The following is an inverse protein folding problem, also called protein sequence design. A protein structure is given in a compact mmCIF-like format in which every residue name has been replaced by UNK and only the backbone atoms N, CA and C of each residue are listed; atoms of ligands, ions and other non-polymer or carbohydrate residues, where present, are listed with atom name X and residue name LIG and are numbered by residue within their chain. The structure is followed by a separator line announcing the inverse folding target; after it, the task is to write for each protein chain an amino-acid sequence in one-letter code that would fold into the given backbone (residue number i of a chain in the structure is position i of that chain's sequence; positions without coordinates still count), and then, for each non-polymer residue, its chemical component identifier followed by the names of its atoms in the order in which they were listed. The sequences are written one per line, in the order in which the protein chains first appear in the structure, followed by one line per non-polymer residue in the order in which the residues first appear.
data_IF_155352627742
#
_entry.id   IF_155352627742
#
_cell.length_a   1.000
_cell.length_b   1.000
_cell.length_c   1.000
_cell.angle_alpha   90.00
_cell.angle_beta   90.00
_cell.angle_gamma   90.00
#
_symmetry.space_group_name_H-M   'P 1'
#
loop_
_entity.id
_entity.type
_entity.pdbx_description
1 polymer ?
#
# COMPACT_ATOMS: atom_id res chain seq x y z
N UNK A 1 56.58 78.83 -42.68
CA UNK A 1 55.19 79.19 -41.39
C UNK A 1 54.77 78.16 -40.99
N UNK A 2 55.29 77.48 -40.49
CA UNK A 2 54.71 76.62 -38.88
C UNK A 2 53.02 77.21 -39.25
N UNK A 3 52.82 75.00 -38.93
CA UNK A 3 51.60 75.08 -38.53
C UNK A 3 50.80 73.46 -38.35
N UNK A 4 51.39 72.48 -37.87
CA UNK A 4 51.00 71.09 -37.56
C UNK A 4 50.23 71.29 -36.36
N UNK A 5 48.77 70.55 -36.49
CA UNK A 5 47.66 70.40 -35.69
C UNK A 5 46.46 69.09 -36.49
N UNK A 6 45.53 68.12 -36.18
CA UNK A 6 46.20 67.60 -35.41
C UNK A 6 45.05 66.49 -35.58
N UNK A 7 45.53 65.02 -35.23
CA UNK A 7 44.72 63.41 -35.12
C UNK A 7 44.31 63.12 -34.12
N UNK A 8 42.89 63.25 -34.45
CA UNK A 8 41.72 62.36 -33.67
C UNK A 8 40.71 62.79 -32.78
N UNK A 9 39.75 62.50 -33.06
CA UNK A 9 38.86 61.76 -32.45
C UNK A 9 37.49 60.73 -33.02
N UNK A 10 37.71 59.60 -33.11
CA UNK A 10 36.32 59.02 -33.22
C UNK A 10 34.71 59.11 -32.31
N UNK A 11 34.43 59.33 -33.33
CA UNK A 11 32.77 59.93 -32.31
C UNK A 11 31.96 58.44 -32.25
N UNK A 12 31.73 57.16 -31.96
CA UNK A 12 30.79 56.63 -31.74
C UNK A 12 29.78 57.27 -30.87
N UNK A 13 28.50 57.50 -31.53
CA UNK A 13 27.76 57.76 -30.92
C UNK A 13 26.40 56.14 -31.17
N UNK A 14 27.00 55.65 -29.81
CA UNK A 14 25.80 54.63 -29.36
C UNK A 14 24.25 54.93 -29.44
N UNK A 15 23.89 54.84 -30.00
CA UNK A 15 22.10 54.36 -30.70
C UNK A 15 21.79 53.78 -29.73
N UNK A 16 21.21 53.93 -28.67
CA UNK A 16 20.14 53.39 -27.48
C UNK A 16 19.29 52.48 -28.03
N UNK A 17 19.40 51.16 -27.82
CA UNK A 17 18.50 50.20 -27.53
C UNK A 17 17.58 50.82 -26.97
N UNK A 18 16.27 51.26 -27.34
CA UNK A 18 14.98 50.98 -26.60
C UNK A 18 14.30 49.75 -26.71
N UNK A 19 14.43 48.68 -25.96
CA UNK A 19 13.94 47.93 -25.30
C UNK A 19 12.71 48.36 -24.98
N UNK A 20 11.84 48.17 -25.75
CA UNK A 20 10.29 48.49 -26.01
C UNK A 20 9.55 47.80 -24.71
N UNK A 21 10.34 48.01 -23.20
CA UNK A 21 8.99 47.36 -22.27
C UNK A 21 7.60 47.52 -22.75
N UNK A 22 6.94 46.23 -22.78
CA UNK A 22 5.50 46.16 -23.21
C UNK A 22 5.29 46.50 -22.11
N UNK A 23 3.49 47.32 -21.95
CA UNK A 23 3.71 47.44 -21.01
C UNK A 23 2.88 46.52 -20.47
N UNK A 24 3.16 46.74 -19.20
CA UNK A 24 2.83 44.98 -18.03
C UNK A 24 1.00 45.43 -17.96
N UNK A 25 0.26 44.69 -19.13
CA UNK A 25 -0.58 44.39 -19.25
C UNK A 25 -0.86 43.23 -18.56
N UNK A 26 -2.11 43.59 -17.83
CA UNK A 26 -2.54 41.89 -17.21
C UNK A 26 -2.92 40.83 -17.84
N UNK A 27 -2.27 39.86 -18.08
CA UNK A 27 -2.58 39.17 -18.77
C UNK A 27 -4.00 38.37 -19.01
N UNK A 28 -5.07 37.92 -19.96
CA UNK A 28 -6.48 37.47 -20.01
C UNK A 28 -6.69 36.39 -19.74
N UNK A 29 -7.20 35.39 -19.38
CA UNK A 29 -7.22 34.02 -19.37
C UNK A 29 -7.40 33.70 -21.11
N UNK A 30 -6.57 32.55 -21.81
CA UNK A 30 -6.06 31.83 -22.70
C UNK A 30 -5.93 30.78 -22.84
N UNK A 31 -6.40 30.14 -24.04
CA UNK A 31 -5.89 28.62 -24.49
C UNK A 31 -4.76 28.22 -23.63
N UNK A 32 -4.34 26.96 -23.27
CA UNK A 32 -2.64 26.05 -23.23
C UNK A 32 -3.12 25.51 -24.23
N UNK A 33 -1.76 25.53 -24.64
CA UNK A 33 -1.19 24.80 -25.86
C UNK A 33 -0.18 23.75 -25.31
N UNK A 34 0.85 23.98 -24.28
CA UNK A 34 1.47 23.24 -23.66
C UNK A 34 0.92 23.01 -21.96
N UNK A 35 1.60 22.06 -21.40
CA UNK A 35 1.95 21.27 -20.30
C UNK A 35 2.38 22.81 -19.09
N UNK A 36 3.21 23.21 -19.36
CA UNK A 36 3.81 24.80 -18.73
C UNK A 36 3.72 25.81 -19.81
N UNK A 37 2.97 27.09 -19.37
CA UNK A 37 3.31 28.12 -19.98
C UNK A 37 3.64 28.89 -19.30
N UNK A 38 5.09 29.66 -19.35
CA UNK A 38 5.94 30.74 -19.12
C UNK A 38 5.58 31.89 -19.78
N UNK A 39 4.21 32.66 -19.50
CA UNK A 39 4.18 34.44 -20.11
C UNK A 39 5.36 35.32 -19.39
N UNK A 40 5.45 35.21 -18.31
CA UNK A 40 6.21 36.02 -17.12
C UNK A 40 7.78 35.86 -17.39
N UNK A 41 8.46 34.87 -17.83
CA UNK A 41 9.78 34.66 -18.37
C UNK A 41 10.66 34.15 -16.58
N UNK A 42 9.70 33.75 -15.79
CA UNK A 42 10.51 33.53 -14.88
C UNK A 42 10.97 31.73 -14.61
N UNK A 43 11.08 31.20 -15.79
CA UNK A 43 11.06 29.51 -15.12
C UNK A 43 12.73 29.57 -15.85
N UNK A 44 14.07 29.84 -15.42
CA UNK A 44 15.42 28.97 -15.94
C UNK A 44 14.91 27.56 -16.57
N UNK A 45 15.87 27.13 -17.47
CA UNK A 45 15.76 26.18 -18.16
C UNK A 45 15.87 24.73 -17.29
N UNK A 46 16.63 24.84 -15.93
CA UNK A 46 16.83 23.64 -14.80
C UNK A 46 15.12 23.53 -14.22
N UNK A 47 14.73 25.03 -14.14
CA UNK A 47 13.85 25.05 -12.98
C UNK A 47 12.65 24.14 -14.52
N UNK A 48 12.37 24.52 -15.80
CA UNK A 48 11.25 23.74 -16.71
C UNK A 48 11.45 22.75 -16.22
N UNK A 49 12.68 21.98 -16.56
CA UNK A 49 12.98 20.47 -16.69
C UNK A 49 12.50 20.04 -15.04
N UNK A 50 13.06 20.34 -14.12
CA UNK A 50 12.14 19.67 -12.61
C UNK A 50 10.63 20.25 -12.73
N UNK A 51 10.11 20.74 -13.13
CA UNK A 51 8.25 21.01 -13.56
C UNK A 51 8.30 20.10 -14.20
N UNK A 52 8.70 20.18 -15.53
CA UNK A 52 8.55 19.02 -16.45
C UNK A 52 8.21 17.44 -15.99
N UNK A 53 9.62 17.28 -15.21
CA UNK A 53 9.71 15.79 -14.54
C UNK A 53 8.50 15.34 -13.70
N UNK A 54 8.42 16.60 -12.73
CA UNK A 54 7.45 16.51 -11.42
C UNK A 54 5.75 15.88 -12.29
N UNK A 55 5.71 16.85 -13.40
CA UNK A 55 4.51 16.59 -14.06
C UNK A 55 4.37 15.50 -14.46
N UNK A 56 5.28 14.93 -15.57
CA UNK A 56 5.56 13.54 -16.22
C UNK A 56 5.11 12.40 -15.12
N UNK A 57 5.88 12.39 -13.66
CA UNK A 57 5.80 11.41 -13.01
C UNK A 57 4.18 11.50 -12.32
N UNK A 58 3.79 12.68 -11.86
CA UNK A 58 2.51 12.27 -11.51
C UNK A 58 1.29 12.51 -12.60
N UNK A 59 1.47 12.25 -14.16
CA UNK A 59 1.12 11.65 -14.73
C UNK A 59 1.02 10.10 -15.17
N UNK A 60 2.22 9.41 -14.52
CA UNK A 60 2.60 7.84 -14.77
C UNK A 60 1.89 7.41 -13.51
N UNK A 61 2.28 8.13 -12.73
CA UNK A 61 1.49 7.70 -10.99
C UNK A 61 0.57 7.42 -10.61
N UNK A 62 -0.81 8.60 -11.51
CA UNK A 62 -2.10 8.64 -11.23
C UNK A 62 -2.96 8.86 -11.96
N UNK A 63 -1.97 9.03 -13.59
CA UNK A 63 -3.32 9.20 -14.89
C UNK A 63 -3.62 10.96 -14.71
N UNK A 64 -2.89 11.79 -13.97
CA UNK A 64 -3.52 13.05 -13.41
C UNK A 64 -2.52 14.20 -14.66
N UNK A 65 -3.24 14.59 -15.12
CA UNK A 65 -2.76 15.84 -16.09
C UNK A 65 -2.45 17.26 -14.99
N UNK A 66 -1.25 17.86 -15.18
CA UNK A 66 -1.00 18.86 -14.26
C UNK A 66 -0.56 19.88 -15.76
N UNK A 67 -1.15 20.68 -15.58
CA UNK A 67 -1.22 22.36 -16.70
C UNK A 67 -0.69 23.22 -15.43
N UNK A 68 0.40 24.27 -15.82
CA UNK A 68 1.54 25.04 -15.07
C UNK A 68 1.22 26.33 -15.89
N UNK A 69 1.04 27.56 -15.04
CA UNK A 69 0.72 29.01 -15.84
C UNK A 69 1.53 30.05 -14.88
N UNK A 70 2.37 30.38 -15.58
CA UNK A 70 3.09 31.45 -15.11
C UNK A 70 2.75 32.74 -16.01
N UNK A 71 1.47 34.08 -15.18
CA UNK A 71 1.99 34.95 -15.50
C UNK A 71 1.91 35.98 -14.67
N UNK A 72 2.35 37.53 -15.24
CA UNK A 72 2.89 38.48 -13.99
C UNK A 72 1.36 38.87 -12.75
N UNK A 73 -0.14 38.73 -13.67
CA UNK A 73 -0.96 39.12 -12.68
C UNK A 73 -2.35 38.29 -13.32
N UNK A 74 -3.16 38.21 -12.61
CA UNK A 74 -4.68 38.16 -13.07
C UNK A 74 -5.58 38.59 -13.83
N UNK A 75 -5.12 39.58 -13.92
CA UNK A 75 -5.78 41.49 -14.38
C UNK A 75 -7.00 41.31 -13.44
N UNK A 76 -8.50 41.94 -13.99
CA UNK A 76 -9.24 42.02 -13.38
C UNK A 76 -10.23 41.07 -13.20
N UNK A 77 -9.73 39.64 -12.67
CA UNK A 77 -9.90 38.06 -12.41
C UNK A 77 -9.46 38.18 -11.58
N UNK A 78 -10.39 37.60 -10.21
CA UNK A 78 -10.21 36.43 -9.10
C UNK A 78 -8.99 35.74 -9.64
N UNK A 79 -8.29 35.09 -9.27
CA UNK A 79 -7.63 34.38 -9.53
C UNK A 79 -8.27 32.62 -9.37
N UNK A 80 -9.53 32.74 -9.13
CA UNK A 80 -10.14 31.88 -9.24
C UNK A 80 -11.08 31.66 -10.35
N UNK A 81 -11.45 32.46 -10.91
CA UNK A 81 -12.41 33.10 -12.10
C UNK A 81 -11.50 32.78 -13.44
N UNK A 82 -10.20 33.28 -12.97
CA UNK A 82 -9.48 33.05 -14.58
C UNK A 82 -9.14 31.64 -14.95
N UNK A 83 -8.86 31.05 -13.86
CA UNK A 83 -8.19 29.68 -14.12
C UNK A 83 -9.44 28.67 -14.36
N UNK A 84 -10.77 29.21 -14.14
CA UNK A 84 -11.70 28.53 -14.58
C UNK A 84 -11.82 29.05 -16.08
N UNK A 85 -11.89 29.87 -16.38
CA UNK A 85 -12.01 30.45 -17.81
C UNK A 85 -10.94 30.17 -18.75
N UNK A 86 -9.67 30.29 -18.32
CA UNK A 86 -8.77 29.04 -19.18
C UNK A 86 -8.67 28.31 -19.04
N UNK A 87 -9.66 27.13 -17.96
CA UNK A 87 -9.97 25.42 -18.26
C UNK A 87 -10.97 25.69 -19.26
N UNK A 88 -11.80 26.57 -19.46
CA UNK A 88 -12.48 26.21 -19.99
C UNK A 88 -12.30 26.19 -21.46
N UNK A 89 -11.59 27.51 -21.95
CA UNK A 89 -10.90 28.06 -23.15
C UNK A 89 -9.89 26.83 -23.54
N UNK A 90 -9.85 26.13 -22.55
CA UNK A 90 -8.47 25.27 -22.96
C UNK A 90 -9.25 23.91 -23.56
N UNK A 91 -10.17 23.31 -23.04
CA UNK A 91 -10.84 22.02 -22.98
C UNK A 91 -10.26 21.01 -22.38
N UNK A 92 -9.91 21.37 -21.09
CA UNK A 92 -9.35 20.94 -20.20
C UNK A 92 -10.15 19.75 -19.58
N UNK A 93 -10.08 18.38 -19.08
CA UNK A 93 -11.24 17.58 -18.62
C UNK A 93 -11.19 17.47 -17.10
N UNK A 94 -11.82 16.24 -16.57
CA UNK A 94 -11.92 16.07 -15.19
C UNK A 94 -10.72 15.91 -14.38
N UNK A 95 -10.08 15.14 -15.47
CA UNK A 95 -8.31 15.00 -14.69
C UNK A 95 -7.48 15.63 -14.26
N UNK A 96 -7.56 16.73 -15.36
CA UNK A 96 -6.51 18.10 -15.40
C UNK A 96 -6.70 18.92 -14.64
N UNK A 97 -5.89 18.78 -13.90
CA UNK A 97 -5.34 19.70 -12.70
C UNK A 97 -4.87 21.84 -13.42
N UNK A 98 -5.26 22.36 -13.38
CA UNK A 98 -4.62 23.63 -13.27
C UNK A 98 -3.80 24.18 -12.04
N UNK A 99 -3.01 24.53 -12.16
CA UNK A 99 -1.99 25.92 -11.22
C UNK A 99 -1.82 26.92 -11.68
N UNK A 100 -1.91 28.17 -11.57
CA UNK A 100 -1.56 29.17 -12.13
C UNK A 100 -1.28 30.07 -11.07
N UNK A 101 0.04 30.97 -11.02
CA UNK A 101 0.66 31.24 -10.50
C UNK A 101 1.04 33.00 -11.09
N UNK A 102 0.61 33.96 -10.30
CA UNK A 102 1.17 35.34 -10.66
C UNK A 102 2.29 35.91 -9.98
N UNK A 103 3.10 36.06 -10.64
CA UNK A 103 4.66 36.43 -10.26
C UNK A 103 4.71 37.49 -9.70
N UNK A 104 4.22 38.51 -9.88
CA UNK A 104 4.47 40.01 -9.43
C UNK A 104 3.33 40.37 -8.60
N UNK A 105 2.01 39.77 -8.18
CA UNK A 105 1.14 39.93 -7.31
C UNK A 105 1.58 38.84 -5.93
N UNK A 106 2.64 37.63 -6.55
CA UNK A 106 2.23 36.78 -5.48
C UNK A 106 1.30 35.85 -5.11
N UNK A 107 0.40 35.80 -6.25
CA UNK A 107 -0.93 34.97 -5.84
C UNK A 107 -0.88 33.62 -6.82
N UNK A 108 -1.64 32.74 -6.35
CA UNK A 108 -1.70 31.42 -6.74
C UNK A 108 -2.99 31.25 -6.85
N UNK A 109 -3.86 30.14 -7.91
CA UNK A 109 -4.71 28.99 -7.27
C UNK A 109 -4.30 28.23 -7.98
N UNK A 110 -4.82 26.99 -7.25
CA UNK A 110 -4.68 25.50 -7.62
C UNK A 110 -6.27 25.12 -8.10
N UNK A 111 -6.10 24.83 -9.02
CA UNK A 111 -8.02 24.27 -9.39
C UNK A 111 -7.99 23.05 -10.06
N UNK A 112 -9.10 22.09 -8.87
CA UNK A 112 -8.75 20.18 -8.96
C UNK A 112 -10.06 20.37 -8.97
N UNK A 113 -10.29 19.08 -10.74
CA UNK A 113 -11.87 19.25 -10.71
C UNK A 113 -11.97 18.28 -9.46
N UNK A 114 -13.48 17.82 -9.38
CA UNK A 114 -13.81 17.10 -8.43
C UNK A 114 -13.92 15.45 -9.03
N UNK A 115 -13.64 15.50 -10.01
CA UNK A 115 -13.26 13.74 -10.61
C UNK A 115 -12.23 13.09 -9.89
N UNK A 116 -11.00 13.97 -9.85
CA UNK A 116 -9.58 13.87 -9.34
C UNK A 116 -10.10 13.13 -8.14
N UNK A 117 -10.04 11.55 -8.22
CA UNK A 117 -9.83 10.37 -7.16
C UNK A 117 -8.95 10.30 -6.04
N UNK A 118 -8.70 10.16 -4.78
CA UNK A 118 -8.06 10.66 -4.01
C UNK A 118 -7.52 12.01 -3.10
N UNK A 119 -8.35 12.89 -3.55
CA UNK A 119 -8.01 14.32 -2.87
C UNK A 119 -9.08 14.57 -2.04
N UNK A 120 -8.68 14.83 -0.70
CA UNK A 120 -9.85 15.43 0.21
C UNK A 120 -9.60 17.29 0.17
N UNK A 121 -10.42 17.63 0.59
CA UNK A 121 -10.35 19.41 0.68
C UNK A 121 -9.37 19.52 1.94
N UNK A 122 -9.37 18.74 3.09
CA UNK A 122 -8.03 19.07 4.32
C UNK A 122 -6.74 19.07 3.16
N UNK A 123 -6.38 17.69 2.56
CA UNK A 123 -5.50 17.30 1.86
C UNK A 123 -4.53 18.58 0.81
N UNK A 124 -5.58 19.13 0.31
CA UNK A 124 -5.74 20.54 -1.02
C UNK A 124 -5.27 21.57 0.24
N UNK A 125 -6.26 22.15 1.42
CA UNK A 125 -5.62 23.22 2.11
C UNK A 125 -4.37 22.71 2.54
N UNK A 126 -4.02 21.97 3.04
CA UNK A 126 -2.45 21.68 3.59
C UNK A 126 -1.55 21.14 2.69
N UNK A 127 -1.74 20.95 1.18
CA UNK A 127 -0.79 21.14 0.08
C UNK A 127 -0.27 22.50 0.13
N UNK A 128 -1.75 23.46 -0.03
CA UNK A 128 -1.61 25.11 -0.47
C UNK A 128 -0.92 25.59 0.52
N UNK A 129 -1.27 25.41 2.01
CA UNK A 129 -1.22 26.11 3.32
C UNK A 129 0.90 25.99 3.60
N UNK A 130 1.00 24.81 3.36
CA UNK A 130 2.45 24.17 3.64
C UNK A 130 3.37 23.72 2.83
N UNK A 131 2.98 23.91 1.49
CA UNK A 131 3.95 23.32 0.41
C UNK A 131 4.09 24.90 -0.77
N UNK A 132 3.16 25.11 -1.32
CA UNK A 132 2.74 26.00 -2.52
C UNK A 132 2.73 27.37 -1.70
N UNK A 133 1.88 27.62 -0.87
CA UNK A 133 2.08 28.60 -0.36
C UNK A 133 3.65 29.62 0.34
N UNK A 134 4.79 28.71 0.74
CA UNK A 134 5.97 28.86 1.17
C UNK A 134 6.96 29.20 -0.01
N UNK A 135 6.83 28.50 -1.30
CA UNK A 135 7.01 28.58 -2.18
C UNK A 135 7.21 30.05 -3.26
N UNK A 136 5.77 30.25 -2.91
CA UNK A 136 5.28 31.24 -4.00
C UNK A 136 5.52 32.52 -3.18
N UNK A 137 5.81 32.48 -1.93
CA UNK A 137 5.79 33.58 -0.76
C UNK A 137 7.55 33.69 -1.16
N UNK A 138 8.41 32.73 -1.43
CA UNK A 138 10.13 32.80 -1.61
C UNK A 138 10.73 33.36 -2.76
N UNK A 139 9.49 33.67 -3.49
CA UNK A 139 9.29 33.77 -5.17
C UNK A 139 10.21 32.53 -6.14
N UNK A 140 10.26 31.33 -5.27
CA UNK A 140 10.10 29.79 -6.16
C UNK A 140 8.97 29.40 -6.65
N UNK A 141 9.27 29.74 -8.05
CA UNK A 141 8.14 29.71 -9.17
C UNK A 141 8.43 28.19 -9.26
N UNK A 142 9.55 27.77 -9.65
CA UNK A 142 9.56 26.61 -10.15
C UNK A 142 9.55 25.65 -9.21
N UNK A 143 9.46 25.56 -8.17
CA UNK A 143 9.95 24.53 -6.71
C UNK A 143 7.94 25.20 -6.07
N UNK A 144 7.37 25.82 -6.38
CA UNK A 144 5.81 25.76 -6.29
C UNK A 144 5.16 25.00 -7.06
N UNK A 145 5.78 24.79 -8.11
CA UNK A 145 4.88 23.76 -9.00
C UNK A 145 5.23 22.24 -9.25
N UNK A 146 6.50 22.30 -8.55
CA UNK A 146 6.91 20.87 -8.18
C UNK A 146 7.11 20.64 -7.01
N UNK A 147 6.21 21.56 -5.85
CA UNK A 147 5.74 21.06 -4.55
C UNK A 147 4.13 20.66 -4.90
N UNK A 148 3.29 21.53 -5.99
CA UNK A 148 1.93 21.43 -6.90
C UNK A 148 1.78 19.60 -6.91
N UNK A 149 3.36 19.07 -7.83
CA UNK A 149 2.97 18.04 -8.76
C UNK A 149 3.28 16.75 -7.24
N UNK A 150 4.07 17.25 -6.87
CA UNK A 150 4.48 15.99 -5.76
C UNK A 150 3.34 15.97 -4.95
N UNK A 151 2.56 17.19 -4.20
CA UNK A 151 1.54 17.24 -3.36
C UNK A 151 0.52 16.30 -3.76
N UNK A 152 0.16 16.84 -5.29
CA UNK A 152 -0.92 15.66 -5.52
C UNK A 152 -0.67 14.25 -5.92
N UNK A 153 0.94 14.19 -6.37
CA UNK A 153 1.01 13.05 -6.33
C UNK A 153 1.04 11.85 -4.74
N UNK A 154 1.31 12.75 -3.41
CA UNK A 154 1.52 12.20 -2.29
C UNK A 154 0.01 12.06 -1.80
N UNK A 155 -0.76 13.06 -1.91
CA UNK A 155 -2.05 12.88 -1.23
C UNK A 155 -3.35 11.82 -1.94
N UNK A 156 -3.16 11.54 -3.25
CA UNK A 156 -3.56 10.76 -4.19
C UNK A 156 -3.26 9.12 -3.25
N UNK A 157 -2.02 9.21 -2.91
CA UNK A 157 -1.54 7.54 -2.30
C UNK A 157 -1.16 7.87 -0.84
N UNK A 158 -2.65 8.02 0.04
CA UNK A 158 -3.33 7.41 1.20
C UNK A 158 -3.95 6.05 0.88
N UNK A 159 -3.03 4.46 0.41
CA UNK A 159 -3.01 3.23 1.02
C UNK A 159 -2.41 3.77 2.16
N UNK A 160 -2.57 4.03 3.45
CA UNK A 160 -1.61 4.04 4.68
C UNK A 160 -2.02 2.31 4.24
N UNK A 161 -0.44 2.09 4.18
CA UNK A 161 -0.02 0.93 4.46
C UNK A 161 -0.59 -0.05 5.43
N UNK A 162 -1.87 -0.76 5.55
CA UNK A 162 -2.04 -1.56 6.30
C UNK A 162 -0.99 -2.60 6.43
N UNK A 163 -0.23 -2.96 5.75
CA UNK A 163 1.06 -3.14 6.28
C UNK A 163 1.96 -3.11 7.22
N UNK A 164 2.23 -1.48 7.71
CA UNK A 164 2.39 -1.37 8.44
C UNK A 164 2.02 -1.25 9.88
N UNK A 165 0.47 -1.48 10.00
CA UNK A 165 -0.70 -2.22 11.11
C UNK A 165 -0.09 -3.30 11.46
N UNK A 166 -0.13 -4.75 10.25
CA UNK A 166 -0.24 -5.76 10.26
C UNK A 166 1.17 -6.13 10.61
N UNK A 167 2.41 -5.30 10.63
CA UNK A 167 4.24 -5.83 10.71
C UNK A 167 3.98 -4.72 12.36
N UNK A 168 3.74 -4.03 12.34
CA UNK A 168 3.37 -4.18 13.94
C UNK A 168 2.20 -4.65 14.93
N UNK A 169 1.40 -5.21 13.67
CA UNK A 169 0.54 -5.91 14.99
C UNK A 169 1.08 -7.26 14.89
N UNK A 170 1.62 -7.85 13.85
CA UNK A 170 2.48 -8.86 13.84
C UNK A 170 3.74 -8.74 15.06
N UNK A 171 4.73 -8.01 15.18
CA UNK A 171 5.48 -7.29 16.03
C UNK A 171 4.72 -7.54 17.64
N UNK A 172 3.79 -6.84 17.69
CA UNK A 172 3.17 -7.00 18.64
C UNK A 172 2.52 -8.46 19.08
N UNK A 173 2.41 -9.13 18.47
CA UNK A 173 1.34 -10.62 18.91
C UNK A 173 2.87 -11.49 18.59
N UNK A 174 4.03 -11.11 18.36
CA UNK A 174 5.04 -11.91 18.60
C UNK A 174 5.78 -11.51 19.82
N UNK A 175 5.95 -10.20 20.17
CA UNK A 175 6.12 -9.72 21.15
C UNK A 175 5.33 -10.30 22.49
N UNK A 176 3.82 -10.60 22.29
CA UNK A 176 2.78 -10.81 22.92
C UNK A 176 2.74 -12.36 23.28
N UNK A 177 3.27 -13.34 22.22
CA UNK A 177 3.60 -14.88 22.40
C UNK A 177 4.98 -15.03 23.26
N UNK A 178 5.63 -14.27 22.75
CA UNK A 178 7.03 -14.09 23.05
C UNK A 178 7.25 -13.65 24.55
N UNK A 179 6.38 -12.80 25.13
CA UNK A 179 5.78 -12.44 26.82
C UNK A 179 4.82 -13.43 27.44
N UNK A 180 4.37 -13.98 26.54
CA UNK A 180 3.15 -15.23 27.73
C UNK A 180 3.79 -16.86 26.99
N UNK A 181 4.68 -16.94 26.48
CA UNK A 181 5.75 -17.94 26.55
C UNK A 181 6.95 -17.97 27.41
N UNK A 182 7.63 -16.65 27.57
CA UNK A 182 8.24 -16.58 28.84
C UNK A 182 7.44 -16.34 30.18
N UNK A 183 6.37 -15.59 30.18
CA UNK A 183 5.29 -15.81 31.42
C UNK A 183 5.03 -17.32 31.52
N UNK A 184 4.53 -18.12 30.71
CA UNK A 184 4.15 -19.43 31.14
C UNK A 184 5.16 -20.21 31.26
N UNK A 185 6.39 -19.85 30.75
CA UNK A 185 7.97 -20.63 30.99
C UNK A 185 8.32 -20.29 32.62
N UNK A 186 8.13 -18.89 33.07
CA UNK A 186 8.26 -18.75 34.11
C UNK A 186 7.42 -18.69 35.21
N UNK A 187 6.06 -18.67 34.56
CA UNK A 187 5.03 -19.56 36.00
C UNK A 187 5.36 -20.83 35.98
N UNK A 188 5.50 -21.80 34.95
CA UNK A 188 6.27 -23.09 35.37
C UNK A 188 7.53 -23.17 35.98
N UNK A 189 8.32 -22.39 35.93
CA UNK A 189 9.36 -22.23 36.59
C UNK A 189 9.59 -21.72 38.14
N UNK A 190 8.32 -20.66 38.52
CA UNK A 190 8.18 -20.50 39.57
C UNK A 190 7.30 -21.42 40.43
N UNK A 191 6.89 -22.39 40.29
CA UNK A 191 6.32 -23.49 40.57
C UNK A 191 7.70 -24.52 40.73
N UNK A 192 8.65 -24.32 39.62
CA UNK A 192 9.55 -24.90 40.18
C UNK A 192 10.57 -24.67 40.59
N UNK A 193 10.72 -23.51 42.10
CA UNK A 193 11.40 -22.96 42.97
C UNK A 193 11.00 -23.44 44.29
N UNK A 194 9.95 -24.32 44.03
CA UNK A 194 9.33 -24.69 45.54
C UNK A 194 9.04 -26.25 45.87
N UNK A 195 9.54 -26.74 44.70
CA UNK A 195 10.28 -28.21 44.92
C UNK A 195 11.21 -28.82 43.83
N UNK A 196 12.63 -28.48 44.53
CA UNK A 196 12.95 -29.75 44.85
C UNK A 196 13.52 -30.81 43.39
N UNK A 197 14.96 -31.08 43.41
CA UNK A 197 15.70 -31.63 43.80
C UNK A 197 14.88 -33.50 43.23
N UNK A 198 16.05 -33.50 41.96
CA UNK A 198 15.71 -35.00 41.42
C UNK A 198 14.44 -34.88 40.54
N UNK A 199 14.43 -35.47 39.17
CA UNK A 199 15.55 -36.08 38.48
C UNK A 199 14.98 -36.35 37.01
N UNK A 200 15.44 -36.96 36.07
CA UNK A 200 15.63 -37.88 34.85
C UNK A 200 13.92 -37.80 34.31
N UNK A 201 14.12 -36.65 33.60
CA UNK A 201 12.47 -36.73 32.79
C UNK A 201 12.68 -37.45 31.82
N UNK A 202 11.89 -38.77 31.62
CA UNK A 202 13.14 -39.76 30.67
C UNK A 202 12.59 -39.99 29.43
N UNK A 203 12.97 -40.77 27.94
CA UNK A 203 12.09 -40.58 27.07
C UNK A 203 10.49 -41.68 27.02
N UNK A 204 10.22 -41.30 27.95
CA UNK A 204 8.65 -42.01 27.90
C UNK A 204 7.92 -41.44 28.23
N UNK A 205 7.77 -39.69 28.38
CA UNK A 205 6.66 -38.90 28.56
C UNK A 205 6.58 -38.04 27.13
N UNK A 206 7.14 -38.56 26.24
CA UNK A 206 6.72 -37.73 25.07
C UNK A 206 6.04 -38.67 23.65
N UNK A 207 6.53 -40.14 23.93
CA UNK A 207 5.61 -40.87 23.25
C UNK A 207 4.14 -40.97 23.57
N UNK A 208 4.20 -40.91 25.26
CA UNK A 208 2.70 -41.30 25.64
C UNK A 208 1.70 -40.27 25.18
N UNK A 209 2.17 -38.72 24.85
CA UNK A 209 1.39 -37.31 24.62
C UNK A 209 0.93 -38.10 23.28
N UNK A 210 1.97 -38.55 22.29
CA UNK A 210 1.88 -38.45 21.44
C UNK A 210 0.93 -39.77 20.63
N UNK A 211 0.93 -40.61 21.45
CA UNK A 211 -0.06 -41.99 21.75
C UNK A 211 -1.52 -41.60 22.18
N UNK A 212 -1.55 -40.69 22.90
CA UNK A 212 -2.45 -40.17 23.69
C UNK A 212 -3.64 -39.44 22.57
N UNK A 213 -2.72 -38.07 21.58
CA UNK A 213 -3.30 -37.35 20.35
C UNK A 213 -3.82 -38.48 19.48
N UNK A 214 -2.84 -39.53 18.99
CA UNK A 214 -3.64 -40.00 17.91
C UNK A 214 -5.00 -41.21 18.50
N UNK A 215 -5.00 -41.48 19.79
CA UNK A 215 -5.84 -42.21 20.12
C UNK A 215 -7.38 -41.49 19.92
N UNK A 216 -6.83 -39.98 20.72
CA UNK A 216 -8.35 -39.16 20.78
C UNK A 216 -8.79 -38.60 19.56
N UNK A 217 -7.67 -38.71 18.64
CA UNK A 217 -8.33 -38.43 16.89
C UNK A 217 -9.03 -39.54 16.58
N UNK A 218 -8.35 -41.15 16.73
CA UNK A 218 -9.05 -42.35 16.09
C UNK A 218 -10.63 -43.01 16.64
N UNK A 219 -10.63 -42.54 18.28
CA UNK A 219 -11.81 -42.70 18.52
C UNK A 219 -13.02 -40.97 18.34
N UNK A 220 -12.51 -40.42 17.56
CA UNK A 220 -13.22 -39.10 17.38
C UNK A 220 -13.99 -39.72 15.69
N UNK A 221 -13.07 -40.53 15.20
CA UNK A 221 -13.55 -40.63 13.86
C UNK A 221 -14.51 -41.91 13.65
N UNK A 222 -14.05 -43.13 14.72
CA UNK A 222 -15.02 -43.72 14.85
C UNK A 222 -16.02 -43.60 15.71
N UNK A 223 -16.48 -42.42 16.35
CA UNK A 223 -17.62 -42.21 16.98
C UNK A 223 -18.00 -41.48 15.90
N UNK A 224 -17.58 -40.95 14.71
CA UNK A 224 -18.11 -39.99 13.58
C UNK A 224 -18.83 -41.19 12.34
N UNK A 225 -17.96 -42.02 12.10
CA UNK A 225 -18.67 -42.82 11.39
C UNK A 225 -19.79 -44.17 12.03
N UNK A 226 -19.61 -44.31 13.43
CA UNK A 226 -20.58 -44.80 13.82
C UNK A 226 -22.47 -44.09 14.15
N UNK A 227 -22.13 -42.78 13.69
CA UNK A 227 -22.74 -41.67 13.57
C UNK A 227 -23.72 -41.55 12.47
N UNK A 228 -22.60 -41.74 11.07
CA UNK A 228 -23.20 -41.44 9.98
C UNK A 228 -22.84 -42.60 8.75
N UNK A 229 -22.49 -43.92 9.36
CA UNK A 229 -22.00 -45.54 9.07
C UNK A 229 -22.77 -45.66 7.43
N UNK A 230 -23.94 -45.49 7.43
CA UNK A 230 -24.68 -45.81 6.54
C UNK A 230 -24.04 -45.03 4.79
N UNK A 231 -23.57 -44.08 5.20
CA UNK A 231 -23.12 -42.80 4.20
C UNK A 231 -21.54 -43.07 4.59
N UNK A 232 -20.77 -43.39 4.79
CA UNK A 232 -19.33 -44.21 4.95
C UNK A 232 -18.58 -44.79 3.86
N UNK A 233 -17.85 -44.34 2.75
CA UNK A 233 -17.24 -45.18 1.96
C UNK A 233 -16.39 -46.19 2.10
N UNK A 234 -15.89 -47.28 1.60
CA UNK A 234 -14.84 -48.58 1.82
C UNK A 234 -13.69 -47.50 1.72
N UNK A 235 -13.50 -46.83 1.07
CA UNK A 235 -11.85 -46.05 1.46
C UNK A 235 -11.86 -45.19 3.12
N UNK A 236 -12.68 -44.59 3.24
CA UNK A 236 -12.84 -44.09 4.33
C UNK A 236 -12.59 -45.68 5.08
N UNK A 237 -12.85 -46.36 5.26
CA UNK A 237 -12.96 -47.58 6.11
C UNK A 237 -11.83 -48.24 6.70
N UNK A 238 -11.07 -47.95 4.86
CA UNK A 238 -9.72 -48.67 5.27
C UNK A 238 -8.85 -47.64 5.73
N UNK A 239 -8.63 -46.61 5.78
CA UNK A 239 -7.89 -45.74 6.09
C UNK A 239 -8.07 -46.03 7.93
N UNK A 240 -9.54 -45.77 8.25
CA UNK A 240 -9.37 -46.47 9.75
C UNK A 240 -8.77 -47.70 9.88
N UNK A 241 -9.03 -48.22 9.16
CA UNK A 241 -8.10 -49.66 9.72
C UNK A 241 -6.92 -49.49 9.16
N UNK A 242 -5.84 -48.98 8.66
CA UNK A 242 -4.72 -49.13 9.02
C UNK A 242 -4.57 -47.63 9.91
N UNK A 243 -5.09 -46.47 10.08
CA UNK A 243 -4.67 -45.78 11.56
C UNK A 243 -4.72 -46.89 13.08
N UNK A 244 -5.64 -47.99 12.70
CA UNK A 244 -5.78 -48.30 14.17
C UNK A 244 -4.46 -49.25 14.06
N UNK A 245 -4.37 -50.01 13.03
CA UNK A 245 -3.00 -50.91 13.10
C UNK A 245 -1.73 -50.16 13.43
N UNK A 246 -1.55 -48.99 13.01
CA UNK A 246 -0.23 -48.06 13.14
C UNK A 246 -0.42 -47.73 14.80
N UNK A 247 -1.42 -47.38 15.35
CA UNK A 247 -2.03 -46.91 16.61
C UNK A 247 -1.52 -48.19 17.65
N UNK A 248 -1.40 -49.58 16.85
CA UNK A 248 -1.33 -50.74 17.82
C UNK A 248 0.12 -50.73 17.64
N UNK A 249 1.04 -51.20 16.26
CA UNK A 249 2.05 -50.72 16.29
C UNK A 249 3.00 -49.27 16.89
N UNK A 250 2.34 -48.33 17.34
CA UNK A 250 3.09 -47.05 18.56
C UNK A 250 2.96 -48.03 19.69
N UNK A 251 1.58 -48.31 20.15
CA UNK A 251 1.99 -48.91 21.54
C UNK A 251 2.38 -49.68 21.54
N UNK A 252 3.07 -51.20 20.82
CA UNK A 252 3.85 -51.97 20.36
C UNK A 252 4.84 -51.94 21.01
N UNK A 253 5.52 -50.33 20.14
CA UNK A 253 6.70 -49.56 20.26
C UNK A 253 7.43 -48.80 21.71
N UNK A 254 6.48 -48.48 21.87
CA UNK A 254 5.98 -47.42 23.40
C UNK A 254 7.44 -47.86 24.44
N UNK A 255 7.45 -49.43 24.77
CA UNK A 255 8.21 -49.97 25.27
C UNK A 255 9.85 -50.27 24.93
N UNK A 256 9.77 -50.50 23.59
CA UNK A 256 11.03 -50.70 22.94
C UNK A 256 11.98 -49.77 22.47
N UNK A 257 11.58 -48.66 21.51
CA UNK A 257 11.56 -47.83 21.08
C UNK A 257 10.96 -46.34 20.61
N UNK A 258 11.30 -45.10 21.38
CA UNK A 258 10.49 -44.36 21.92
C UNK A 258 10.21 -43.76 20.54
N UNK A 259 11.12 -43.43 19.21
CA UNK A 259 11.43 -42.60 18.65
C UNK A 259 10.82 -43.39 17.35
N UNK A 260 10.31 -44.41 17.55
CA UNK A 260 9.50 -45.45 16.44
C UNK A 260 8.41 -44.92 17.01
N UNK A 261 7.88 -45.48 18.69
CA UNK A 261 6.62 -45.27 18.93
C UNK A 261 6.02 -43.63 18.70
N UNK A 262 6.57 -42.29 18.58
CA UNK A 262 6.50 -41.49 18.16
C UNK A 262 6.17 -41.52 16.48
N UNK A 263 6.77 -41.76 15.53
CA UNK A 263 6.44 -42.02 14.25
C UNK A 263 5.67 -42.70 13.83
N UNK A 264 5.26 -43.88 14.64
CA UNK A 264 4.07 -44.51 14.33
C UNK A 264 2.95 -43.94 14.78
N UNK A 265 2.76 -42.90 16.08
CA UNK A 265 1.63 -42.48 16.47
C UNK A 265 1.60 -40.95 15.37
N UNK A 266 2.51 -40.43 15.21
CA UNK A 266 1.93 -39.51 13.83
C UNK A 266 1.37 -40.08 12.64
N UNK A 267 1.84 -41.07 12.10
CA UNK A 267 1.50 -41.96 11.36
C UNK A 267 -0.12 -41.91 11.28
N UNK A 268 -0.46 -42.72 12.43
CA UNK A 268 -2.15 -42.85 12.77
C UNK A 268 -2.47 -41.93 12.78
N UNK A 269 -2.45 -40.79 13.45
CA UNK A 269 -2.95 -39.39 13.42
C UNK A 269 -2.95 -38.70 12.10
N UNK A 270 -2.13 -38.93 10.95
CA UNK A 270 -2.88 -38.11 9.29
C UNK A 270 -3.66 -39.19 8.95
N UNK A 271 -3.51 -40.40 9.15
CA UNK A 271 -4.20 -41.44 8.51
C UNK A 271 -5.96 -41.03 9.29
N UNK A 272 -5.68 -41.06 10.31
CA UNK A 272 -7.31 -40.62 10.85
C UNK A 272 -7.43 -39.46 9.90
N UNK A 273 -6.54 -38.45 10.00
CA UNK A 273 -7.52 -37.20 9.47
C UNK A 273 -7.84 -37.19 8.28
N UNK A 274 -7.27 -38.28 7.23
CA UNK A 274 -7.61 -38.24 5.80
C UNK A 274 -8.84 -39.02 5.83
N UNK A 275 -8.85 -39.95 6.50
CA UNK A 275 -10.25 -41.16 6.62
C UNK A 275 -11.38 -39.59 7.11
N UNK A 276 -11.13 -39.23 8.16
CA UNK A 276 -12.22 -37.56 8.15
C UNK A 276 -12.78 -36.93 6.74
N UNK A 277 -11.71 -36.79 6.65
CA UNK A 277 -12.00 -36.13 4.86
C UNK A 277 -12.52 -37.01 3.92
N UNK A 278 -11.80 -38.29 3.62
CA UNK A 278 -13.19 -39.24 2.72
C UNK A 278 -14.42 -39.19 3.35
N UNK A 279 -14.37 -39.48 4.63
CA UNK A 279 -15.76 -39.80 5.15
C UNK A 279 -16.97 -38.54 5.46
N UNK A 280 -16.53 -37.36 5.56
CA UNK A 280 -17.16 -35.90 5.25
C UNK A 280 -17.51 -35.92 3.54
N UNK A 281 -16.93 -36.18 2.56
CA UNK A 281 -17.23 -36.21 1.06
C UNK A 281 -17.77 -37.61 0.80
N UNK A 282 -17.93 -38.63 1.55
CA UNK A 282 -19.30 -39.48 1.15
C UNK A 282 -20.34 -39.02 2.26
N UNK A 283 -20.26 -38.56 3.03
CA UNK A 283 -21.93 -37.92 3.57
C UNK A 283 -22.60 -36.98 2.60
N UNK A 284 -21.29 -35.99 2.72
CA UNK A 284 -21.94 -34.99 1.76
C UNK A 284 -22.45 -35.50 0.21
N UNK A 285 -22.11 -36.51 -0.11
CA UNK A 285 -22.06 -37.50 -1.60
C UNK A 285 -23.84 -38.00 -1.88
N UNK A 286 -23.70 -38.47 -0.42
CA UNK A 286 -25.22 -39.88 0.14
C UNK A 286 -26.05 -38.39 0.43
N UNK A 287 -26.18 -37.36 1.15
CA UNK A 287 -27.06 -36.11 1.20
C UNK A 287 -27.84 -35.49 -0.24
N UNK A 288 -26.76 -35.67 -1.74
CA UNK A 288 -26.74 -34.95 -2.37
C UNK A 288 -27.72 -36.16 -3.44
N UNK A 289 -27.69 -37.47 -3.15
CA UNK A 289 -28.14 -38.17 -4.20
C UNK A 289 -29.73 -38.66 -3.55
N UNK A 290 -29.99 -38.33 -2.41
CA UNK A 290 -31.28 -38.42 -1.40
C UNK A 290 -32.10 -36.89 -1.86
N UNK A 291 -31.54 -36.19 -1.99
CA UNK A 291 -32.06 -34.88 -2.33
C UNK A 291 -33.01 -34.75 -3.68
N UNK A 292 -31.89 -35.39 -4.25
CA UNK A 292 -32.62 -35.63 -6.18
C UNK A 292 -33.30 -36.70 -6.40
N UNK A 293 -33.95 -37.68 -5.82
CA UNK A 293 -34.90 -38.64 -5.75
C UNK A 293 -36.57 -38.01 -5.58
N UNK A 294 -36.38 -37.05 -4.88
CA UNK A 294 -37.62 -36.40 -4.64
C UNK A 294 -38.34 -35.57 -5.30
N UNK A 295 -37.88 -35.26 -6.53
CA UNK A 295 -38.48 -34.10 -7.49
C UNK A 295 -39.23 -35.14 -8.34
N UNK A 296 -39.36 -36.22 -8.84
CA UNK A 296 -40.28 -36.89 -9.54
C UNK A 296 -41.44 -37.79 -9.33
N UNK A 297 -42.58 -37.22 -8.80
CA UNK A 297 -43.83 -37.43 -8.39
C UNK A 297 -44.76 -36.08 -8.73
#
# INVERSE_FOLDING_TARGET
MRGVRLVHAFLTVLTAGLLLAAPASAQPPSKLTDHITDSAGVLTDPGRAAVSSAIDRLYRDRHIQLWVVYVDNFSRFKPENWADRTRNASGLGGRDVLLSVATNTKLYTLSVPPQVPGLTDAELDSLRSKRIEPAVGAKDWSGAAVAAADGLDKSASSPKPIWLMIAISLIVVVAVVVVFLALYRARRRRAARRGGQRGIEGPDDSSGEALSAADARLRQITDYVARHGESVGAEAQTRIQEAKRYLAAAHAKEAINEDEAIAYANRASTLAAEAQTLANADVLAAHRKRGRGTSSR
#
